data_IF_593480780050
#
_entry.id   IF_593480780050
#
_cell.length_a   1.000
_cell.length_b   1.000
_cell.length_c   1.000
_cell.angle_alpha   90.00
_cell.angle_beta   90.00
_cell.angle_gamma   90.00
#
_symmetry.space_group_name_H-M   'P 1'
#
loop_
_entity.id
_entity.type
_entity.pdbx_description
1 polymer ?
#
# COMPACT_ATOMS: atom_id res chain seq x y z
N UNK A 1 9.35 -10.57 30.91
CA UNK A 1 8.67 -11.22 29.95
C UNK A 1 9.92 -11.01 29.03
N UNK A 2 10.18 -12.32 28.01
CA UNK A 2 10.98 -12.36 26.72
C UNK A 2 10.10 -11.90 25.91
N UNK A 3 10.44 -11.01 25.01
CA UNK A 3 9.76 -10.58 23.45
C UNK A 3 9.66 -11.81 22.65
N UNK A 4 8.49 -11.76 21.82
CA UNK A 4 8.57 -12.96 20.98
C UNK A 4 9.40 -13.05 19.99
N UNK A 5 9.38 -13.92 18.73
CA UNK A 5 10.76 -13.88 18.45
C UNK A 5 9.91 -13.03 17.20
N UNK A 6 8.93 -13.01 16.72
CA UNK A 6 8.20 -11.87 15.88
C UNK A 6 8.25 -10.57 16.16
N UNK A 7 8.16 -10.29 17.08
CA UNK A 7 8.33 -8.49 18.07
C UNK A 7 10.01 -8.40 17.54
N UNK A 8 10.92 -9.28 18.09
CA UNK A 8 12.49 -9.37 17.74
C UNK A 8 12.77 -8.35 16.54
N UNK A 9 11.85 -9.47 15.11
CA UNK A 9 12.21 -9.43 13.93
C UNK A 9 11.53 -8.16 13.58
N UNK A 10 10.34 -7.87 13.85
CA UNK A 10 9.93 -6.43 13.72
C UNK A 10 10.29 -5.70 14.15
N UNK A 11 11.34 -5.45 15.40
CA UNK A 11 11.83 -4.59 15.93
C UNK A 11 13.31 -4.15 15.35
N UNK A 12 14.13 -4.87 14.96
CA UNK A 12 15.06 -4.70 13.92
C UNK A 12 14.77 -4.07 12.51
N UNK A 13 13.90 -4.27 11.73
CA UNK A 13 13.03 -3.90 10.76
C UNK A 13 12.97 -2.18 10.63
N UNK A 14 12.22 -2.25 11.64
CA UNK A 14 11.75 -0.64 12.36
C UNK A 14 12.91 -0.36 12.37
N UNK A 15 13.89 -0.46 13.51
CA UNK A 15 15.19 0.16 13.24
C UNK A 15 15.91 0.39 12.28
N UNK A 16 15.82 -0.25 10.90
CA UNK A 16 16.09 -0.39 10.12
C UNK A 16 15.56 0.74 8.99
N UNK A 17 14.28 1.26 8.88
CA UNK A 17 13.71 1.99 8.26
C UNK A 17 13.63 3.14 8.87
N UNK A 18 13.46 3.23 10.24
CA UNK A 18 14.19 4.40 10.68
C UNK A 18 15.39 5.52 10.59
N UNK A 19 15.99 4.25 10.67
CA UNK A 19 17.19 4.88 10.07
C UNK A 19 17.97 5.11 8.13
N UNK A 20 17.09 4.63 7.48
CA UNK A 20 17.07 4.96 6.19
C UNK A 20 15.99 6.15 6.50
N UNK A 21 15.16 6.88 6.86
CA UNK A 21 14.59 7.71 6.68
C UNK A 21 15.10 9.02 7.86
N UNK A 22 16.01 8.67 8.59
CA UNK A 22 17.06 9.72 9.19
C UNK A 22 15.87 10.11 10.25
N UNK A 23 15.26 9.15 10.76
CA UNK A 23 13.91 9.83 11.92
C UNK A 23 14.92 9.63 13.07
N UNK A 24 14.54 10.75 13.75
CA UNK A 24 15.18 11.40 15.10
C UNK A 24 14.15 10.26 15.80
N UNK A 25 14.37 11.01 17.47
CA UNK A 25 14.13 9.83 18.86
C UNK A 25 12.78 10.88 19.12
N UNK A 26 11.98 11.75 18.74
CA UNK A 26 11.21 12.48 19.14
C UNK A 26 10.42 12.47 18.03
N UNK A 27 10.43 12.17 16.70
CA UNK A 27 9.85 11.73 15.60
C UNK A 27 9.43 10.05 15.94
N UNK A 28 10.50 9.30 16.44
CA UNK A 28 9.91 7.93 16.75
C UNK A 28 8.78 8.02 17.96
N UNK A 29 8.90 8.36 18.90
CA UNK A 29 7.86 8.31 20.08
C UNK A 29 6.61 9.13 19.72
N UNK A 30 6.58 10.10 18.90
CA UNK A 30 5.52 10.53 18.38
C UNK A 30 4.82 9.21 17.24
N UNK A 31 5.16 8.89 16.49
CA UNK A 31 5.21 8.37 15.78
C UNK A 31 4.79 6.49 16.41
N UNK A 32 4.96 6.35 17.28
CA UNK A 32 4.58 4.91 18.13
C UNK A 32 3.22 5.23 19.13
N UNK A 33 3.39 6.33 19.29
CA UNK A 33 2.02 7.23 20.36
C UNK A 33 1.17 7.56 19.61
N UNK A 34 1.29 7.37 18.36
CA UNK A 34 -0.19 7.92 17.02
C UNK A 34 -0.74 6.90 17.06
N UNK A 35 0.18 5.60 16.61
CA UNK A 35 -0.02 4.21 16.36
C UNK A 35 -0.45 3.08 17.42
N UNK A 36 -0.02 3.16 18.06
CA UNK A 36 -0.44 2.23 19.35
C UNK A 36 -0.76 2.96 20.28
N UNK A 37 -1.05 4.15 20.90
CA UNK A 37 -1.00 4.31 22.27
C UNK A 37 -0.04 4.42 22.95
N UNK A 38 1.04 3.92 22.53
CA UNK A 38 2.01 3.98 23.58
C UNK A 38 2.90 4.63 23.65
N UNK A 39 3.79 4.58 24.60
CA UNK A 39 5.32 5.41 24.88
C UNK A 39 6.91 4.92 24.14
N UNK A 40 6.36 3.45 23.56
CA UNK A 40 7.91 2.63 23.74
C UNK A 40 7.35 1.36 22.94
N UNK A 41 8.38 1.12 21.96
CA UNK A 41 8.63 -0.28 21.29
C UNK A 41 8.31 -1.27 22.92
N UNK A 42 8.79 -1.23 23.37
CA UNK A 42 9.25 -2.12 24.67
C UNK A 42 7.62 -2.18 25.41
N UNK A 43 6.83 -1.78 25.02
CA UNK A 43 5.18 -1.24 25.64
C UNK A 43 4.38 -2.22 25.05
N UNK A 44 4.97 -2.30 23.61
CA UNK A 44 4.22 -2.82 22.25
C UNK A 44 4.05 -4.38 22.27
N UNK A 45 2.86 -4.43 21.41
CA UNK A 45 2.49 -6.05 21.44
C UNK A 45 3.28 -6.52 19.78
N UNK A 46 3.26 -7.82 19.58
CA UNK A 46 3.07 -8.29 18.04
C UNK A 46 2.35 -7.75 17.17
N UNK A 47 1.23 -7.36 17.34
CA UNK A 47 0.15 -6.73 16.59
C UNK A 47 0.06 -5.39 16.50
N UNK A 48 1.10 -4.78 17.57
CA UNK A 48 1.05 -3.35 17.17
C UNK A 48 2.48 -3.30 16.65
N UNK A 49 3.24 -3.54 16.89
CA UNK A 49 4.72 -3.66 15.92
C UNK A 49 4.39 -3.95 14.83
N UNK A 50 3.20 -4.83 13.91
CA UNK A 50 2.56 -5.02 12.69
C UNK A 50 2.16 -3.71 12.08
N UNK A 51 1.52 -3.07 13.05
CA UNK A 51 0.77 -1.83 12.70
C UNK A 51 2.20 -0.40 12.28
N UNK A 52 2.64 -0.51 13.12
CA UNK A 52 4.09 0.26 12.93
C UNK A 52 4.88 -0.12 11.77
N UNK A 53 5.78 -1.60 11.80
CA UNK A 53 5.83 -1.84 10.25
C UNK A 53 4.96 -1.83 8.88
N UNK A 54 3.60 -1.74 9.00
CA UNK A 54 3.36 -1.23 8.48
C UNK A 54 3.06 0.10 7.83
N UNK A 55 2.92 1.16 8.68
CA UNK A 55 3.00 2.64 8.39
C UNK A 55 4.27 2.77 8.18
N UNK A 56 5.34 2.56 8.73
CA UNK A 56 6.54 2.78 7.85
C UNK A 56 6.78 2.22 6.43
N UNK A 57 6.42 1.36 6.21
CA UNK A 57 6.82 1.03 4.43
C UNK A 57 6.04 1.44 4.06
N UNK A 58 4.86 2.40 4.12
CA UNK A 58 3.87 3.16 3.25
C UNK A 58 2.84 2.58 3.47
N UNK A 59 2.67 1.47 3.90
CA UNK A 59 1.47 0.56 4.45
C UNK A 59 0.36 0.83 4.95
N UNK A 60 -0.81 1.76 4.86
CA UNK A 60 -1.73 2.10 5.65
C UNK A 60 -2.16 0.62 6.74
N UNK A 61 -1.84 0.75 8.03
CA UNK A 61 -1.98 0.01 8.72
C UNK A 61 -3.90 0.08 9.01
N UNK A 62 -3.82 -0.61 8.70
CA UNK A 62 -5.56 -0.91 8.68
C UNK A 62 -6.04 -1.15 7.15
N UNK A 63 -5.45 -1.79 6.32
CA UNK A 63 -5.28 -1.83 4.73
C UNK A 63 -6.22 -2.99 5.06
N UNK A 64 -7.75 -3.46 5.17
CA UNK A 64 -8.35 -4.55 4.89
C UNK A 64 -8.41 -4.65 3.28
N UNK A 65 -8.00 -6.21 3.20
CA UNK A 65 -8.47 -6.59 1.42
C UNK A 65 -9.81 -6.80 1.61
N UNK A 66 -9.60 -5.83 0.14
CA UNK A 66 -11.17 -5.72 -0.49
C UNK A 66 -12.17 -6.95 -0.62
N UNK A 67 -13.19 -7.11 -0.04
CA UNK A 67 -13.82 -8.94 -0.27
C UNK A 67 -13.95 -9.10 -1.86
N UNK A 68 -13.90 -8.07 -3.07
CA UNK A 68 -14.18 -7.99 -4.16
C UNK A 68 -12.68 -8.76 -4.72
N UNK A 69 -12.91 -9.90 -5.61
CA UNK A 69 -11.66 -10.46 -6.35
C UNK A 69 -11.60 -9.97 -7.26
N UNK A 70 -12.30 -8.48 -8.31
CA UNK A 70 -11.75 -7.85 -9.51
C UNK A 70 -10.98 -6.32 -8.73
N UNK A 71 -11.61 -6.02 -7.16
CA UNK A 71 -10.90 -5.02 -6.94
C UNK A 71 -9.46 -5.58 -6.20
N UNK A 72 -8.66 -6.52 -6.01
CA UNK A 72 -7.85 -7.42 -5.48
C UNK A 72 -6.99 -7.12 -6.75
N UNK A 73 -7.71 -7.67 -7.70
CA UNK A 73 -6.94 -7.79 -9.42
C UNK A 73 -6.10 -6.62 -9.45
N UNK A 74 -6.86 -5.42 -9.13
CA UNK A 74 -6.71 -4.20 -9.82
C UNK A 74 -5.28 -3.25 -9.25
N UNK A 75 -5.55 -4.03 -7.38
CA UNK A 75 -4.44 -3.61 -7.09
C UNK A 75 -2.86 -4.60 -6.81
N UNK A 76 -3.30 -5.79 -7.49
CA UNK A 76 -2.30 -6.57 -7.70
C UNK A 76 -1.19 -6.45 -8.75
N UNK A 77 -2.15 -6.17 -10.40
CA UNK A 77 -1.68 -5.43 -11.51
C UNK A 77 -0.62 -3.75 -10.98
N UNK A 78 -1.76 -3.09 -10.52
CA UNK A 78 -0.84 -1.95 -10.01
C UNK A 78 0.20 -2.24 -9.22
N UNK A 79 0.68 -3.04 -8.14
CA UNK A 79 1.53 -3.29 -7.48
C UNK A 79 2.93 -4.10 -8.48
N UNK A 80 2.32 -4.77 -9.67
CA UNK A 80 3.57 -5.66 -10.05
C UNK A 80 3.82 -4.58 -10.84
N UNK A 81 3.27 -3.11 -11.88
CA UNK A 81 3.54 -2.06 -12.32
C UNK A 81 4.72 -1.19 -11.68
N UNK A 82 4.37 -1.27 -9.86
CA UNK A 82 4.87 -0.17 -9.53
C UNK A 82 6.57 -0.94 -9.41
N UNK A 83 6.27 -2.73 -8.95
CA UNK A 83 7.85 -3.29 -9.02
C UNK A 83 8.28 -2.98 -9.90
N UNK A 84 7.93 -2.94 -10.98
CA UNK A 84 8.40 -3.15 -12.53
C UNK A 84 9.01 -1.43 -12.96
N UNK A 85 8.70 -0.58 -12.08
CA UNK A 85 9.45 0.81 -11.92
C UNK A 85 8.78 1.61 -13.09
N UNK A 86 7.23 1.24 -13.67
CA UNK A 86 6.70 1.84 -14.70
C UNK A 86 6.06 2.74 -13.74
N UNK A 87 6.07 2.95 -12.89
CA UNK A 87 5.18 4.07 -12.01
C UNK A 87 5.83 5.37 -11.63
N UNK A 88 5.59 6.71 -12.21
CA UNK A 88 6.40 7.86 -11.80
C UNK A 88 5.97 8.28 -11.01
N UNK A 89 4.84 8.64 -10.41
CA UNK A 89 3.87 9.14 -9.16
C UNK A 89 4.57 8.69 -8.13
N UNK A 90 5.01 10.00 -7.07
CA UNK A 90 4.87 9.78 -6.28
C UNK A 90 3.52 9.30 -4.87
N UNK A 91 2.53 9.93 -5.53
CA UNK A 91 1.23 9.25 -4.56
C UNK A 91 0.79 8.37 -5.70
N UNK A 92 1.19 7.10 -5.57
CA UNK A 92 0.59 5.74 -6.17
C UNK A 92 -0.49 5.13 -6.16
N UNK A 93 -1.23 5.89 -4.89
CA UNK A 93 -2.80 5.12 -4.71
C UNK A 93 -3.76 6.29 -5.10
N UNK A 94 -3.37 7.77 -5.27
CA UNK A 94 -4.06 8.43 -5.73
C UNK A 94 -3.97 8.62 -7.79
N UNK A 95 -2.77 7.83 -8.33
CA UNK A 95 -2.75 7.79 -9.53
C UNK A 95 -3.48 6.60 -10.06
N UNK A 96 -3.58 5.74 -9.15
CA UNK A 96 -4.18 4.59 -9.37
C UNK A 96 -5.76 4.84 -9.34
N UNK A 97 -6.67 5.58 -8.86
CA UNK A 97 -7.70 6.26 -8.36
C UNK A 97 -8.23 7.15 -9.93
N UNK A 98 -7.21 7.77 -10.30
CA UNK A 98 -6.95 8.91 -11.31
C UNK A 98 -7.02 7.98 -12.97
N UNK A 99 -5.97 6.94 -12.70
CA UNK A 99 -6.58 5.89 -13.86
C UNK A 99 -7.65 5.18 -14.34
N UNK A 100 -8.40 4.49 -13.26
CA UNK A 100 -9.42 3.95 -12.99
C UNK A 100 -10.51 4.84 -13.30
N UNK A 101 -10.46 6.14 -12.67
CA UNK A 101 -11.48 6.94 -13.02
C UNK A 101 -11.87 7.29 -15.36
N UNK A 102 -10.48 7.24 -15.10
CA UNK A 102 -10.54 7.63 -16.60
C UNK A 102 -10.54 6.49 -17.97
N UNK A 103 -11.25 5.45 -17.14
CA UNK A 103 -11.40 4.18 -17.38
C UNK A 103 -13.08 3.78 -17.79
N UNK A 104 -13.82 4.83 -16.63
CA UNK A 104 -15.18 4.88 -15.79
C UNK A 104 -15.77 5.53 -17.22
N UNK A 105 -16.07 4.94 -18.48
CA UNK A 105 -16.85 5.68 -19.51
C UNK A 105 -18.35 6.07 -19.29
N UNK A 106 -18.87 5.13 -18.67
CA UNK A 106 -20.04 5.64 -17.76
C UNK A 106 -20.70 6.13 -16.32
N UNK A 107 -20.03 7.08 -15.94
CA UNK A 107 -20.21 7.52 -14.83
C UNK A 107 -20.40 9.21 -15.20
N UNK A 108 -21.10 9.29 -16.07
CA UNK A 108 -21.74 10.87 -15.97
C UNK A 108 -21.16 11.88 -14.97
N UNK A 109 -21.33 12.24 -13.87
CA UNK A 109 -21.33 12.53 -12.44
C UNK A 109 -20.81 12.34 -11.34
N UNK A 110 -20.04 11.13 -11.45
CA UNK A 110 -18.94 10.58 -10.06
C UNK A 110 -18.16 10.00 -10.17
N UNK A 111 -16.72 10.65 -9.83
CA UNK A 111 -15.67 9.96 -9.66
C UNK A 111 -15.63 8.98 -9.10
N UNK A 112 -15.28 7.65 -8.94
CA UNK A 112 -14.74 6.36 -7.75
C UNK A 112 -13.16 7.29 -7.15
N UNK A 113 -14.10 6.95 -5.77
CA UNK A 113 -13.23 7.87 -4.84
C UNK A 113 -12.38 6.33 -4.11
N UNK A 114 -12.84 5.16 -4.05
CA UNK A 114 -12.48 4.06 -3.72
C UNK A 114 -12.98 2.90 -4.27
N UNK A 115 -11.78 2.23 -4.79
CA UNK A 115 -12.16 0.61 -5.47
C UNK A 115 -13.03 -0.28 -5.07
N UNK A 116 -13.46 -0.29 -3.92
CA UNK A 116 -14.35 -1.16 -3.04
C UNK A 116 -16.02 -0.50 -4.01
N UNK A 117 -15.97 0.70 -4.43
CA UNK A 117 -17.20 0.76 -4.61
C UNK A 117 -16.97 0.84 -6.47
N UNK A 118 -16.56 -0.31 -7.06
CA UNK A 118 -16.68 -0.39 -8.24
C UNK A 118 -17.70 -1.55 -8.29
N UNK A 119 -18.91 -1.67 -9.22
CA UNK A 119 -18.79 -3.17 -9.78
C UNK A 119 -17.99 -4.07 -10.41
N UNK A 120 -18.37 -5.22 -11.19
CA UNK A 120 -17.20 -6.13 -12.19
C UNK A 120 -17.57 -5.45 -13.72
N UNK A 121 -18.46 -4.79 -14.03
CA UNK A 121 -18.75 -4.53 -15.26
C UNK A 121 -17.94 -3.25 -15.39
N UNK A 122 -17.99 -2.34 -14.60
CA UNK A 122 -16.71 -1.16 -14.25
C UNK A 122 -15.29 -1.40 -14.12
N UNK A 123 -14.99 -2.77 -13.35
CA UNK A 123 -13.78 -2.78 -13.55
C UNK A 123 -13.34 -3.50 -14.17
N UNK A 124 -13.74 -4.65 -15.10
CA UNK A 124 -13.73 -5.25 -16.01
C UNK A 124 -12.65 -4.61 -17.06
N UNK A 125 -12.74 -3.35 -17.73
CA UNK A 125 -12.38 -2.46 -18.79
C UNK A 125 -11.03 -2.18 -18.00
N UNK A 126 -11.28 -1.71 -17.24
CA UNK A 126 -9.77 -1.47 -16.08
C UNK A 126 -8.22 -2.40 -15.67
N UNK A 127 -8.96 -3.68 -15.50
CA UNK A 127 -8.13 -5.03 -15.81
C UNK A 127 -7.59 -5.03 -16.79
N UNK A 128 -8.41 -5.07 -17.87
CA UNK A 128 -7.83 -5.23 -19.22
C UNK A 128 -6.80 -4.17 -19.75
N UNK A 129 -6.84 -2.93 -19.54
CA UNK A 129 -6.05 -2.14 -19.41
C UNK A 129 -4.76 -1.97 -18.58
N UNK A 130 -4.80 -2.51 -17.47
CA UNK A 130 -3.97 -2.58 -16.50
C UNK A 130 -2.75 -4.22 -17.23
N UNK A 131 -3.34 -4.95 -17.39
CA UNK A 131 -3.04 -5.98 -18.15
C UNK A 131 -2.13 -5.95 -19.43
N UNK A 132 -2.97 -5.33 -20.59
CA UNK A 132 -1.70 -4.41 -21.54
C UNK A 132 -0.87 -3.69 -21.00
N UNK A 133 -1.26 -3.13 -20.21
CA UNK A 133 0.28 -2.17 -19.35
C UNK A 133 1.20 -3.02 -18.98
N UNK A 134 1.10 -3.73 -17.96
CA UNK A 134 2.00 -4.80 -17.46
C UNK A 134 2.68 -5.89 -18.15
N UNK A 135 1.67 -6.39 -19.56
CA UNK A 135 2.18 -6.97 -20.13
C UNK A 135 3.64 -5.94 -21.26
N UNK A 136 3.11 -4.70 -21.84
CA UNK A 136 3.79 -3.92 -22.51
C UNK A 136 4.89 -3.47 -21.71
N UNK A 137 4.99 -3.38 -20.40
CA UNK A 137 6.34 -3.34 -19.69
C UNK A 137 7.33 -4.25 -19.21
N UNK A 138 6.55 -5.24 -19.66
CA UNK A 138 7.24 -7.02 -19.12
C UNK A 138 8.31 -7.23 -20.47
N UNK A 139 7.50 -6.92 -21.61
CA UNK A 139 7.97 -7.33 -22.94
C UNK A 139 9.07 -5.69 -23.41
N UNK A 140 8.67 -4.99 -23.15
CA UNK A 140 9.49 -2.95 -23.46
C UNK A 140 10.95 -3.44 -22.40
N UNK A 141 11.08 -4.34 -21.52
CA UNK A 141 11.98 -4.40 -20.54
C UNK A 141 13.46 -5.09 -21.35
N UNK A 142 13.25 -5.06 -23.04
CA UNK A 142 13.90 -6.10 -23.74
C UNK A 142 14.68 -4.36 -24.11
N UNK A 143 15.05 -3.61 -24.46
CA UNK A 143 15.32 -2.68 -24.89
C UNK A 143 16.51 -1.82 -24.36
#
# INVERSE_FOLDING_TARGET
MVKSYQWQVFNRRIRAEEKAQGMDHDAHQVMVQNITGKTSLGDCSDTDMRKIVAHLNGTRAGFKKSAKGYVRKIWALWGNLKKAGALTASDTDAALLAFVNKHLKARQFAHVRQLDWLTYDEAAPVIEALKDWDHRVKNGGAA
#
